data_IF_803555932546
#
_entry.id   IF_803555932546
#
_cell.length_a   1.000
_cell.length_b   1.000
_cell.length_c   1.000
_cell.angle_alpha   90.00
_cell.angle_beta   90.00
_cell.angle_gamma   90.00
#
_symmetry.space_group_name_H-M   'P 1'
#
loop_
_entity.id
_entity.type
_entity.pdbx_description
1 polymer ?
#
# COMPACT_ATOMS: atom_id res chain seq x y z
N UNK A 1 14.76 -10.46 7.54
CA UNK A 1 15.35 -11.48 6.19
C UNK A 1 15.76 -10.74 5.09
N UNK A 2 17.07 -10.82 4.84
CA UNK A 2 18.10 -10.40 3.73
C UNK A 2 17.69 -11.36 2.29
N UNK A 3 18.92 -11.13 1.62
CA UNK A 3 18.83 -11.77 0.41
C UNK A 3 19.27 -12.52 0.35
N UNK A 4 20.16 -13.00 1.48
CA UNK A 4 21.00 -14.39 1.65
C UNK A 4 20.26 -15.43 2.26
N UNK A 5 19.49 -14.88 2.79
CA UNK A 5 18.45 -16.10 3.76
C UNK A 5 17.42 -16.34 2.46
N UNK A 6 17.05 -15.90 1.15
CA UNK A 6 16.02 -15.78 -0.53
C UNK A 6 16.56 -16.82 -1.32
N UNK A 7 17.74 -16.90 -0.97
CA UNK A 7 19.11 -17.63 -2.34
C UNK A 7 18.79 -17.55 -3.66
N UNK A 8 18.19 -18.45 -4.15
CA UNK A 8 17.32 -17.94 -5.76
C UNK A 8 16.76 -17.71 -5.98
N UNK A 9 15.40 -17.86 -4.75
CA UNK A 9 13.99 -17.01 -5.39
C UNK A 9 13.46 -15.77 -5.99
N UNK A 10 14.71 -15.11 -5.40
CA UNK A 10 14.91 -13.51 -5.47
C UNK A 10 15.62 -13.48 -7.13
N UNK A 11 14.79 -12.90 -8.28
CA UNK A 11 15.56 -12.87 -9.27
C UNK A 11 16.64 -11.85 -9.30
N UNK A 12 16.05 -10.34 -9.03
CA UNK A 12 16.72 -9.43 -8.91
C UNK A 12 15.87 -8.75 -7.58
N UNK A 13 17.02 -7.65 -7.10
CA UNK A 13 16.17 -6.28 -5.95
C UNK A 13 15.95 -5.30 -6.98
N UNK A 14 14.51 -4.70 -6.87
CA UNK A 14 14.34 -3.27 -7.30
C UNK A 14 14.10 -2.22 -6.22
N UNK A 15 14.05 -2.51 -5.35
CA UNK A 15 14.19 -1.41 -4.45
C UNK A 15 14.66 -1.82 -2.85
N UNK A 16 16.02 -1.15 -2.46
CA UNK A 16 16.29 -1.61 -1.34
C UNK A 16 16.01 -1.24 -0.32
N UNK A 17 16.59 -1.54 0.92
CA UNK A 17 16.05 -0.99 2.19
C UNK A 17 16.53 0.29 2.34
N UNK A 18 17.09 0.89 2.23
CA UNK A 18 18.10 1.83 2.67
C UNK A 18 17.01 3.14 1.48
N UNK A 19 16.58 2.61 -0.36
CA UNK A 19 15.60 3.23 -0.78
C UNK A 19 14.79 3.44 0.12
N UNK A 20 13.84 2.30 0.54
CA UNK A 20 12.38 2.81 1.18
C UNK A 20 13.00 3.56 2.40
N UNK A 21 13.49 3.03 3.14
CA UNK A 21 13.29 3.99 4.46
C UNK A 21 13.87 5.63 4.11
N UNK A 22 14.54 5.95 2.98
CA UNK A 22 14.42 7.37 2.67
C UNK A 22 13.44 7.96 1.74
N UNK A 23 12.59 7.22 1.44
CA UNK A 23 11.67 7.36 0.53
C UNK A 23 10.51 7.60 1.82
N UNK A 24 10.52 6.64 2.54
CA UNK A 24 9.26 6.64 3.55
C UNK A 24 9.60 8.32 4.44
N UNK A 25 10.65 8.45 4.73
CA UNK A 25 11.36 9.66 5.26
C UNK A 25 10.69 10.57 4.53
N UNK A 26 10.75 11.08 3.21
CA UNK A 26 10.24 12.42 2.64
C UNK A 26 9.18 11.87 2.44
N UNK A 27 8.49 10.92 1.99
CA UNK A 27 6.54 10.75 2.29
C UNK A 27 6.42 11.13 3.19
N UNK A 28 6.63 10.71 4.57
CA UNK A 28 6.28 11.05 5.69
C UNK A 28 6.23 12.85 6.04
N UNK A 29 7.61 13.25 5.75
CA UNK A 29 7.57 15.05 5.93
C UNK A 29 6.59 15.43 4.88
N UNK A 30 6.80 14.97 3.86
CA UNK A 30 5.41 15.65 3.18
C UNK A 30 3.72 15.49 3.09
N UNK A 31 3.48 14.30 4.08
CA UNK A 31 2.38 14.19 4.61
C UNK A 31 2.25 15.33 5.71
N UNK A 32 3.35 15.45 6.46
CA UNK A 32 3.37 16.25 8.28
C UNK A 32 2.89 17.67 7.13
N UNK A 33 3.79 18.22 6.68
CA UNK A 33 3.75 19.96 6.10
C UNK A 33 1.97 19.66 5.16
N UNK A 34 1.45 18.79 4.61
CA UNK A 34 -0.03 18.43 3.99
C UNK A 34 -0.86 19.41 4.99
N UNK A 35 -0.72 18.45 6.16
CA UNK A 35 -2.01 18.02 7.04
C UNK A 35 -1.56 18.91 8.27
N UNK A 36 -0.42 19.62 8.36
CA UNK A 36 -0.04 20.36 9.93
C UNK A 36 -1.40 20.85 10.56
N UNK A 37 -2.24 21.45 10.17
CA UNK A 37 -3.08 21.81 11.30
C UNK A 37 -4.70 21.30 10.77
N UNK A 38 -4.69 19.92 10.53
CA UNK A 38 -5.66 19.02 9.58
C UNK A 38 -5.66 17.64 10.38
N UNK A 39 -6.85 17.45 11.10
CA UNK A 39 -6.94 16.22 11.81
C UNK A 39 -6.76 15.00 10.68
N UNK A 40 -6.22 13.65 10.95
CA UNK A 40 -5.93 12.85 9.77
C UNK A 40 -5.90 11.54 10.49
N UNK A 41 -6.74 10.90 10.03
CA UNK A 41 -6.74 9.41 9.72
C UNK A 41 -5.47 8.54 8.80
N UNK A 42 -4.63 7.68 8.67
CA UNK A 42 -4.43 6.60 7.97
C UNK A 42 -5.04 5.98 8.54
N UNK A 43 -5.28 5.60 7.10
CA UNK A 43 -6.02 4.06 7.25
C UNK A 43 -5.13 3.05 5.99
N UNK A 44 -4.82 1.74 6.90
CA UNK A 44 -4.18 0.80 5.62
C UNK A 44 -4.55 -0.42 5.60
N UNK A 45 -4.13 -0.76 4.45
CA UNK A 45 -4.63 -2.01 3.61
C UNK A 45 -4.50 -3.27 4.33
N UNK A 46 -5.03 -3.80 4.91
CA UNK A 46 -4.23 -5.62 5.16
C UNK A 46 -4.00 -6.48 4.44
N UNK A 47 -3.51 -7.36 4.02
CA UNK A 47 -2.03 -7.20 5.03
C UNK A 47 -0.68 -6.30 4.43
N UNK A 48 -0.78 -6.59 3.18
CA UNK A 48 0.32 -5.59 2.57
C UNK A 48 0.77 -4.45 2.78
N UNK A 49 -0.16 -3.62 3.42
CA UNK A 49 0.47 -2.17 3.80
C UNK A 49 0.84 -1.83 5.24
N UNK A 50 1.26 -3.31 6.10
CA UNK A 50 1.36 -3.19 7.32
C UNK A 50 2.74 -2.75 7.87
N UNK A 51 4.19 -3.18 6.95
CA UNK A 51 5.15 -2.66 6.37
C UNK A 51 5.00 -0.77 6.55
N UNK A 52 4.58 -0.48 5.44
CA UNK A 52 4.62 0.97 4.94
C UNK A 52 4.22 1.69 6.06
N UNK A 53 2.39 1.37 6.53
CA UNK A 53 1.95 1.76 7.28
C UNK A 53 2.98 2.08 8.95
N UNK A 54 3.90 1.16 9.33
CA UNK A 54 4.77 1.02 10.87
C UNK A 54 5.65 2.08 10.28
N UNK A 55 6.63 1.80 9.44
CA UNK A 55 7.90 2.92 8.92
C UNK A 55 6.77 4.34 8.78
N UNK A 56 6.09 4.11 8.02
CA UNK A 56 5.41 5.85 7.53
C UNK A 56 4.85 6.89 9.66
N UNK A 57 4.59 5.36 10.01
CA UNK A 57 4.02 6.45 11.25
C UNK A 57 5.21 6.68 12.05
N UNK A 58 6.50 5.82 11.86
CA UNK A 58 7.33 6.11 13.31
C UNK A 58 8.00 7.67 12.31
N UNK A 59 7.99 7.89 11.03
CA UNK A 59 8.33 8.17 10.37
C UNK A 59 8.41 9.93 10.71
N UNK A 60 6.49 10.08 10.75
CA UNK A 60 5.61 11.17 11.20
C UNK A 60 6.09 12.00 12.34
N UNK A 61 6.12 13.28 12.61
CA UNK A 61 6.57 14.24 13.49
C UNK A 61 5.39 14.71 14.23
N UNK A 62 4.01 14.05 14.32
CA UNK A 62 2.95 14.90 14.86
C UNK A 62 2.14 13.17 15.50
N UNK A 63 1.10 13.91 16.22
CA UNK A 63 0.29 12.72 16.60
C UNK A 63 -0.82 12.38 15.13
N UNK A 64 -1.14 10.68 15.25
CA UNK A 64 -1.76 9.90 14.30
C UNK A 64 -2.81 9.43 14.97
N UNK A 65 -3.91 9.63 14.16
CA UNK A 65 -4.69 8.39 14.66
C UNK A 65 -4.73 6.70 13.27
N UNK A 66 -4.76 6.20 13.66
CA UNK A 66 -4.95 4.78 12.91
C UNK A 66 -5.96 3.83 12.82
N UNK A 67 -6.54 3.17 11.91
CA UNK A 67 -7.24 1.96 11.33
C UNK A 67 -6.76 1.55 10.47
N UNK A 68 -7.88 0.43 10.45
CA UNK A 68 -7.34 -0.59 9.06
C UNK A 68 -8.11 -1.32 8.83
N UNK A 69 -8.39 -1.52 7.22
CA UNK A 69 -9.52 -2.15 6.29
C UNK A 69 -8.96 -3.51 6.04
N UNK A 70 -9.59 -4.45 5.63
CA UNK A 70 -9.09 -5.68 5.05
C UNK A 70 -10.49 -5.91 3.52
N UNK A 71 -9.76 -6.26 2.60
CA UNK A 71 -10.83 -6.06 1.66
C UNK A 71 -10.13 -7.33 0.92
N UNK A 72 -11.44 -8.18 0.04
CA UNK A 72 -10.73 -9.04 -0.58
C UNK A 72 -11.45 -8.71 -2.05
N UNK A 73 -10.56 -8.88 -3.09
CA UNK A 73 -11.36 -8.59 -4.66
C UNK A 73 -11.86 -10.15 -5.21
N UNK A 74 -13.02 -10.33 -5.30
CA UNK A 74 -13.94 -11.24 -5.65
C UNK A 74 -13.36 -11.77 -7.18
N UNK A 75 -12.70 -12.68 -7.36
CA UNK A 75 -12.53 -13.42 -8.55
C UNK A 75 -11.09 -14.43 -8.39
N UNK A 76 -11.13 -15.73 -9.00
CA UNK A 76 -10.42 -16.49 -8.69
C UNK A 76 -9.87 -16.35 -10.03
N UNK A 77 -8.32 -16.28 -9.94
CA UNK A 77 -7.24 -15.73 -11.28
C UNK A 77 -7.39 -14.40 -11.81
N UNK A 78 -6.31 -14.56 -12.45
CA UNK A 78 -6.36 -13.26 -13.62
C UNK A 78 -7.11 -11.94 -13.53
N UNK A 79 -8.18 -12.55 -13.52
CA UNK A 79 -9.58 -11.45 -13.83
C UNK A 79 -10.11 -10.67 -13.00
N UNK A 80 -9.78 -10.12 -12.20
CA UNK A 80 -10.84 -9.45 -10.99
C UNK A 80 -12.10 -8.89 -11.51
N UNK A 81 -13.27 -9.18 -11.37
CA UNK A 81 -14.43 -8.98 -11.65
C UNK A 81 -15.15 -7.68 -10.87
N UNK A 82 -13.85 -6.78 -10.25
CA UNK A 82 -14.29 -5.67 -9.78
C UNK A 82 -15.08 -5.54 -8.72
N UNK A 83 -15.69 -6.47 -8.03
CA UNK A 83 -16.57 -6.91 -6.74
C UNK A 83 -15.49 -6.79 -5.68
N UNK A 84 -15.39 -6.10 -5.14
CA UNK A 84 -14.99 -5.53 -3.56
C UNK A 84 -16.03 -6.11 -2.33
N UNK A 85 -15.56 -7.04 -1.30
CA UNK A 85 -15.72 -7.26 -0.31
C UNK A 85 -14.93 -7.00 0.67
N UNK A 86 -15.43 -6.07 2.00
CA UNK A 86 -15.11 -5.92 3.21
C UNK A 86 -14.82 -7.01 4.00
N UNK A 87 -13.73 -7.68 4.59
CA UNK A 87 -13.24 -8.34 5.36
C UNK A 87 -13.48 -7.74 6.63
N UNK A 88 -12.95 -6.89 7.04
CA UNK A 88 -12.56 -6.24 8.46
C UNK A 88 -13.03 -4.50 7.65
N UNK A 89 -14.04 -3.72 8.26
CA UNK A 89 -14.01 -2.41 8.23
C UNK A 89 -13.57 -1.66 9.87
N UNK A 90 -13.78 -0.51 9.62
CA UNK A 90 -12.89 0.78 10.40
C UNK A 90 -13.91 0.38 11.84
N UNK A 91 -13.29 0.54 12.67
CA UNK A 91 -13.75 0.64 14.36
C UNK A 91 -14.40 2.19 14.33
N UNK A 92 -14.11 3.04 13.69
CA UNK A 92 -14.87 4.35 13.97
C UNK A 92 -15.82 5.37 12.73
N UNK A 93 -16.19 5.89 13.51
CA UNK A 93 -17.18 7.08 12.23
C UNK A 93 -16.07 8.05 12.36
N UNK A 94 -16.22 7.96 10.22
CA UNK A 94 -15.24 8.50 10.03
C UNK A 94 -15.82 9.83 9.29
N UNK A 95 -17.01 10.61 9.55
CA UNK A 95 -17.94 11.53 9.00
C UNK A 95 -16.96 13.03 9.51
N UNK A 96 -16.61 13.72 8.48
CA UNK A 96 -16.10 14.83 8.45
C UNK A 96 -14.37 14.52 8.33
N UNK A 97 -13.62 13.35 8.65
CA UNK A 97 -12.19 13.08 8.63
C UNK A 97 -11.92 13.40 7.38
N UNK A 98 -10.00 13.74 7.61
CA UNK A 98 -9.43 13.60 6.56
C UNK A 98 -8.76 12.18 6.62
N UNK A 99 -9.06 11.55 5.68
CA UNK A 99 -8.28 10.17 5.40
C UNK A 99 -7.21 9.94 4.19
N UNK A 100 -6.04 9.71 4.99
CA UNK A 100 -5.08 9.07 4.18
C UNK A 100 -5.07 7.16 4.20
N UNK A 101 -5.24 6.83 2.74
CA UNK A 101 -5.19 5.26 2.41
C UNK A 101 -3.64 5.13 2.40
N UNK A 102 -3.46 4.29 2.61
CA UNK A 102 -1.97 4.16 2.93
C UNK A 102 -1.62 2.13 2.66
N UNK A 103 -0.95 1.98 1.15
CA UNK A 103 -1.40 0.84 0.37
C UNK A 103 0.26 0.41 0.26
N UNK A 104 0.54 -0.70 -0.04
CA UNK A 104 1.72 -1.15 -0.47
C UNK A 104 2.13 -1.19 -1.98
N UNK A 105 1.06 -1.39 -2.83
CA UNK A 105 1.11 -1.17 -3.89
C UNK A 105 -0.10 -0.93 -4.94
N UNK A 106 -0.04 -0.19 -6.17
CA UNK A 106 -1.26 0.32 -6.85
C UNK A 106 -1.00 -0.45 -8.07
N UNK A 107 -1.69 -1.19 -8.25
CA UNK A 107 -1.65 -2.56 -9.61
C UNK A 107 -2.82 -1.97 -10.67
N UNK A 108 -3.48 -2.85 -10.62
CA UNK A 108 -4.85 -2.62 -11.64
C UNK A 108 -5.35 -0.91 -10.93
N UNK A 109 -5.67 -0.58 -10.03
CA UNK A 109 -6.63 0.22 -9.64
C UNK A 109 -7.64 0.31 -9.17
N UNK A 110 -8.01 -0.89 -9.36
CA UNK A 110 -10.14 -1.22 -9.32
C UNK A 110 -10.31 -1.20 -7.56
N UNK A 111 -9.12 -1.73 -7.45
CA UNK A 111 -9.55 -2.05 -5.54
C UNK A 111 -9.86 -0.56 -4.20
N UNK A 112 -8.82 0.52 -4.91
CA UNK A 112 -8.57 1.30 -4.44
C UNK A 112 -9.60 2.32 -4.96
N UNK A 113 -10.00 2.45 -6.83
CA UNK A 113 -10.78 3.08 -6.87
C UNK A 113 -11.92 2.79 -5.99
N UNK A 114 -12.40 1.80 -5.42
CA UNK A 114 -13.73 1.57 -5.02
C UNK A 114 -13.80 1.70 -3.39
N UNK A 115 -12.76 1.66 -2.83
CA UNK A 115 -12.40 1.82 -1.50
C UNK A 115 -12.29 3.36 -1.07
N UNK A 116 -11.98 4.02 -2.01
CA UNK A 116 -12.14 5.40 -1.72
C UNK A 116 -13.35 6.02 -1.92
N UNK A 117 -14.02 5.46 -3.04
CA UNK A 117 -15.32 6.08 -3.09
C UNK A 117 -16.44 5.47 -2.10
N UNK A 118 -15.67 4.46 -1.79
CA UNK A 118 -16.76 3.76 -0.69
C UNK A 118 -16.82 4.78 1.32
N UNK A 119 -15.32 5.31 1.13
CA UNK A 119 -15.13 6.14 2.53
C UNK A 119 -15.68 7.19 1.85
N UNK A 120 -15.41 8.18 0.76
CA UNK A 120 -15.87 9.02 0.28
C UNK A 120 -17.60 9.13 1.02
N UNK A 121 -18.46 7.85 0.21
CA UNK A 121 -19.60 7.96 0.54
C UNK A 121 -20.09 7.98 1.81
N UNK A 122 -19.33 7.50 2.93
CA UNK A 122 -19.43 7.68 4.38
C UNK A 122 -19.76 8.90 4.72
N UNK A 123 -19.10 9.62 4.07
CA UNK A 123 -18.93 11.23 4.86
C UNK A 123 -17.50 11.72 5.25
N UNK A 124 -16.55 11.19 4.80
CA UNK A 124 -15.07 11.05 4.72
C UNK A 124 -15.28 12.90 4.08
N UNK A 125 -14.26 13.79 4.88
CA UNK A 125 -14.01 15.26 4.46
C UNK A 125 -13.03 15.05 3.23
N UNK A 126 -11.77 14.04 3.25
CA UNK A 126 -11.08 13.75 2.21
C UNK A 126 -10.72 12.59 2.33
N UNK A 127 -10.51 11.96 1.23
CA UNK A 127 -9.92 10.47 1.13
C UNK A 127 -8.70 10.35 0.14
N UNK A 128 -7.67 10.55 0.35
CA UNK A 128 -5.99 10.60 -0.27
C UNK A 128 -5.48 9.45 -0.53
N UNK A 129 -4.47 9.13 -1.02
CA UNK A 129 -3.94 7.85 -1.18
C UNK A 129 -2.25 8.13 -1.14
N UNK A 130 -2.04 7.31 -0.60
CA UNK A 130 -0.20 7.22 -0.55
C UNK A 130 0.28 5.53 -0.65
N UNK A 131 0.27 5.20 -1.91
CA UNK A 131 1.33 4.10 -1.79
C UNK A 131 2.61 4.15 -2.09
N UNK A 132 3.66 3.23 -1.96
CA UNK A 132 5.08 3.01 -2.15
C UNK A 132 5.43 2.11 -3.05
N UNK A 133 4.37 1.48 -3.65
CA UNK A 133 4.89 1.09 -4.68
C UNK A 133 3.45 1.20 -5.93
N UNK A 134 3.80 1.92 -7.58
CA UNK A 134 2.75 1.94 -8.33
C UNK A 134 3.29 1.43 -9.57
N UNK A 135 2.59 0.32 -10.39
CA UNK A 135 2.58 -0.33 -11.53
C UNK A 135 1.78 0.86 -12.26
N UNK A 136 2.22 1.68 -13.42
CA UNK A 136 1.65 2.49 -14.02
C UNK A 136 1.28 1.70 -15.39
N UNK A 137 1.45 1.00 -15.58
CA UNK A 137 1.37 -0.16 -17.11
C UNK A 137 0.38 -0.97 -16.71
N UNK A 138 0.24 -1.01 -15.42
CA UNK A 138 -0.84 -2.53 -15.29
C UNK A 138 -2.07 -1.77 -14.87
N UNK A 139 -2.10 -0.33 -14.88
CA UNK A 139 -3.81 -0.17 -14.87
C UNK A 139 -4.84 -0.02 -15.69
N UNK A 140 -5.39 -0.15 -14.70
CA UNK A 140 -7.29 -0.42 -15.69
C UNK A 140 -7.65 0.38 -15.78
N UNK A 141 -7.41 1.50 -14.19
CA UNK A 141 -8.61 2.39 -14.06
C UNK A 141 -7.69 3.13 -12.80
N UNK A 142 -7.72 4.76 -14.02
CA UNK A 142 -7.11 5.69 -13.15
C UNK A 142 -7.09 6.25 -11.61
N UNK A 143 -6.22 6.15 -11.02
CA UNK A 143 -6.22 6.56 -9.08
C UNK A 143 -5.34 7.02 -8.97
N UNK A 144 -5.83 8.80 -9.00
CA UNK A 144 -5.19 9.33 -8.42
C UNK A 144 -4.49 8.93 -7.00
N UNK A 145 -3.28 9.09 -6.73
CA UNK A 145 -2.66 8.93 -5.65
C UNK A 145 -1.84 10.08 -5.34
N UNK A 146 -1.87 11.01 -4.02
CA UNK A 146 -1.57 12.08 -4.03
C UNK A 146 -0.01 11.84 -3.35
N UNK A 147 0.19 10.85 -2.80
CA UNK A 147 1.77 10.49 -2.82
C UNK A 147 1.78 9.13 -3.66
N UNK A 148 3.38 9.10 -4.33
CA UNK A 148 3.92 7.51 -4.49
C UNK A 148 5.04 7.69 -4.12
N UNK A 149 5.41 6.56 -3.88
CA UNK A 149 6.80 6.07 -3.73
C UNK A 149 7.90 6.09 -4.96
N UNK A 150 7.38 4.73 -5.42
CA UNK A 150 8.32 4.36 -6.58
C UNK A 150 7.29 4.14 -7.83
N UNK A 151 7.18 3.96 -8.94
CA UNK A 151 6.94 3.85 -10.31
C UNK A 151 8.03 2.72 -10.20
N UNK A 152 7.05 1.17 -10.39
CA UNK A 152 7.84 -0.23 -11.18
C UNK A 152 7.23 -1.12 -11.91
N UNK A 153 8.06 -1.58 -12.71
CA UNK A 153 7.73 -2.12 -14.02
C UNK A 153 6.33 -3.44 -13.39
N UNK A 154 5.99 -4.20 -14.25
CA UNK A 154 5.04 -5.05 -14.31
C UNK A 154 5.26 -6.18 -13.71
N UNK A 155 6.21 -6.49 -13.53
CA UNK A 155 7.02 -7.74 -12.85
C UNK A 155 6.24 -8.12 -11.61
N UNK A 156 5.91 -9.65 -11.28
CA UNK A 156 5.77 -9.83 -9.50
C UNK A 156 6.48 -9.66 -8.86
N UNK A 157 6.25 -8.73 -7.69
CA UNK A 157 7.22 -8.57 -6.91
C UNK A 157 6.74 -9.08 -5.25
N UNK A 158 7.77 -9.09 -4.54
CA UNK A 158 7.42 -9.24 -3.23
C UNK A 158 8.45 -8.78 -2.69
N UNK A 159 7.89 -8.88 -0.83
CA UNK A 159 8.81 -8.05 0.21
C UNK A 159 8.18 -6.69 0.58
N UNK A 160 8.85 -6.06 1.59
CA UNK A 160 8.47 -4.90 2.46
C UNK A 160 6.48 -4.97 2.29
N UNK A 161 5.77 -6.55 3.11
CA UNK A 161 4.64 -6.49 3.23
C UNK A 161 3.80 -7.29 2.06
N UNK A 162 4.34 -6.98 0.62
CA UNK A 162 3.82 -8.05 -0.58
C UNK A 162 4.51 -9.76 -0.24
N UNK A 163 3.39 -10.14 -0.64
CA UNK A 163 3.61 -11.84 -0.82
C UNK A 163 3.63 -12.68 -1.65
N UNK A 164 3.84 -13.20 -1.87
CA UNK A 164 3.72 -14.95 -2.19
C UNK A 164 3.26 -16.13 -1.38
N UNK A 165 2.07 -16.75 -1.58
CA UNK A 165 1.63 -17.64 -0.86
C UNK A 165 1.79 -17.06 0.81
N UNK A 166 1.85 -16.46 1.33
CA UNK A 166 1.53 -15.42 2.84
C UNK A 166 3.27 -15.58 3.10
N UNK A 167 4.28 -16.14 1.78
CA UNK A 167 5.65 -16.24 2.18
C UNK A 167 6.56 -13.87 1.65
N UNK A 168 7.69 -14.22 2.07
CA UNK A 168 8.74 -12.91 1.58
C UNK A 168 7.77 -11.59 1.89
N UNK A 169 6.46 -11.61 3.14
CA UNK A 169 6.19 -10.29 3.79
C UNK A 169 7.32 -9.65 4.65
N UNK A 170 7.88 -10.40 5.31
CA UNK A 170 8.86 -9.81 6.11
C UNK A 170 10.25 -9.76 5.71
N UNK A 171 10.65 -9.59 3.90
CA UNK A 171 11.86 -9.44 3.30
C UNK A 171 11.76 -7.64 3.86
N UNK A 172 13.45 -6.99 3.62
CA UNK A 172 13.57 -5.59 4.38
C UNK A 172 13.80 -5.14 2.85
N UNK A 173 13.48 -5.58 1.82
CA UNK A 173 13.65 -4.65 0.58
C UNK A 173 12.44 -5.17 -0.83
N UNK A 174 12.23 -5.04 -1.80
CA UNK A 174 11.50 -5.40 -2.63
C UNK A 174 12.31 -6.22 -3.92
N UNK A 175 11.71 -7.02 -4.28
CA UNK A 175 12.53 -8.05 -5.08
C UNK A 175 11.48 -8.85 -5.59
N UNK A 176 11.77 -8.72 -7.47
CA UNK A 176 11.38 -9.80 -8.19
C UNK A 176 11.50 -11.05 -8.00
N UNK A 177 10.16 -11.88 -7.85
CA UNK A 177 10.21 -13.26 -7.70
C UNK A 177 10.49 -13.98 -9.31
N UNK A 178 11.61 -14.83 -9.17
CA UNK A 178 11.81 -15.75 -10.23
C UNK A 178 10.84 -16.68 -10.61
N UNK A 179 10.95 -16.40 -11.89
CA UNK A 179 9.83 -17.30 -12.34
C UNK A 179 9.61 -18.96 -11.98
N UNK A 180 10.47 -19.71 -11.46
CA UNK A 180 10.51 -20.90 -11.22
C UNK A 180 9.78 -20.88 -10.00
N UNK A 181 9.19 -20.11 -9.06
CA UNK A 181 8.58 -20.21 -7.98
C UNK A 181 7.39 -19.79 -8.26
N UNK A 182 7.10 -19.64 -9.11
CA UNK A 182 5.27 -19.75 -9.56
C UNK A 182 4.60 -20.32 -10.98
N UNK A 183 5.93 -20.65 -11.99
CA UNK A 183 5.18 -21.16 -13.20
C UNK A 183 5.18 -22.54 -12.81
#
# INVERSE_FOLDING_TARGET
MDLAAVGTDIERVIVTQEELQSKVAELAARVDADYKDRDLLLVGVLKGAIMAMADLTRAMQRHIDMDWMAVSSYGSGTKSSGVVRILKDLDRDITGRNILIVEDIVDSGLTLSWLRANLMSRGAASVEILAILRKPEAAKVEVECKYVGFDIPTDFVVGYGLDFNEKYRNLSFVGVLAKHMYS
#
